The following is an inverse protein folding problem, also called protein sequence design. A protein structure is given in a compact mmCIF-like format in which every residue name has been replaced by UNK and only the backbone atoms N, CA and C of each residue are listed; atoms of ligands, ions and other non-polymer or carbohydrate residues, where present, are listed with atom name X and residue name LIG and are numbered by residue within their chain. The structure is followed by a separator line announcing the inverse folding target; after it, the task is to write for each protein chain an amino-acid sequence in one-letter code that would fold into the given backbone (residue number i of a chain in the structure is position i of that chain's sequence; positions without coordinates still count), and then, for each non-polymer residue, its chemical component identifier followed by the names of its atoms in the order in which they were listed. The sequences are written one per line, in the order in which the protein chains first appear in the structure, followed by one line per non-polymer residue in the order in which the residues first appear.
data_IF_317302983616
#
_entry.id   IF_317302983616
#
_cell.length_a   1.000
_cell.length_b   1.000
_cell.length_c   1.000
_cell.angle_alpha   90.00
_cell.angle_beta   90.00
_cell.angle_gamma   90.00
#
_symmetry.space_group_name_H-M   'P 1'
#
loop_
_entity.id
_entity.type
_entity.pdbx_description
1 polymer ?
#
# COMPACT_ATOMS: atom_id res chain seq x y z
N UNK A 1 10.50 2.97 -16.62
CA UNK A 1 9.74 3.32 -15.11
C UNK A 1 8.71 3.42 -15.28
N UNK A 2 7.82 4.45 -15.88
CA UNK A 2 6.06 4.04 -15.57
C UNK A 2 5.69 2.77 -16.43
N UNK A 3 6.29 2.08 -17.46
CA UNK A 3 6.15 0.72 -17.91
C UNK A 3 6.39 -0.42 -17.09
N UNK A 4 7.52 -0.27 -16.59
CA UNK A 4 7.96 -1.24 -14.98
C UNK A 4 7.31 -0.89 -14.04
N UNK A 5 6.56 -0.14 -13.61
CA UNK A 5 5.60 0.23 -12.29
C UNK A 5 4.19 -0.62 -12.94
N UNK A 6 4.40 -0.15 -14.23
CA UNK A 6 2.51 -0.87 -14.77
C UNK A 6 2.32 -2.55 -14.92
N UNK A 7 3.72 -3.18 -15.49
CA UNK A 7 4.08 -4.37 -15.42
C UNK A 7 3.96 -5.04 -14.37
N UNK A 8 4.44 -4.39 -13.14
CA UNK A 8 3.99 -5.29 -11.64
C UNK A 8 3.37 -5.40 -10.90
N UNK A 9 2.20 -4.16 -10.94
CA UNK A 9 0.89 -3.71 -10.90
C UNK A 9 -0.04 -4.84 -11.65
N UNK A 10 0.29 -5.11 -12.86
CA UNK A 10 -0.59 -6.49 -13.49
C UNK A 10 -0.17 -7.30 -13.29
N UNK A 11 0.99 -7.96 -12.60
CA UNK A 11 1.30 -9.14 -12.08
C UNK A 11 0.85 -9.35 -10.47
N UNK A 12 1.22 -7.82 -10.09
CA UNK A 12 0.30 -8.52 -9.14
C UNK A 12 -1.23 -8.45 -8.79
N UNK A 13 -1.93 -7.77 -9.79
CA UNK A 13 -3.77 -7.87 -9.75
C UNK A 13 -3.80 -9.34 -10.25
N UNK A 14 -3.13 -9.75 -11.49
CA UNK A 14 -3.45 -11.74 -11.38
C UNK A 14 -2.75 -12.59 -10.57
N UNK A 15 -1.75 -12.07 -9.86
CA UNK A 15 -1.29 -13.22 -8.29
C UNK A 15 -2.38 -13.59 -7.31
N UNK A 16 -3.15 -12.38 -7.48
CA UNK A 16 -4.25 -12.80 -6.22
C UNK A 16 -5.60 -14.21 -6.92
N UNK A 17 -5.33 -14.67 -7.65
CA UNK A 17 -6.37 -15.23 -8.35
C UNK A 17 -8.55 -15.11 -8.29
N UNK A 18 -7.91 -14.34 -7.93
CA UNK A 18 -9.58 -13.80 -7.73
C UNK A 18 -10.10 -12.70 -8.50
N UNK A 19 -11.12 -12.89 -9.75
CA UNK A 19 -11.53 -11.88 -10.96
C UNK A 19 -11.57 -10.65 -9.82
N UNK A 20 -12.63 -10.62 -8.75
CA UNK A 20 -13.09 -9.59 -7.82
C UNK A 20 -11.84 -8.36 -7.31
N UNK A 21 -10.82 -9.06 -7.38
CA UNK A 21 -9.84 -8.61 -6.35
C UNK A 21 -8.68 -7.84 -7.33
N UNK A 22 -9.11 -8.49 -8.51
CA UNK A 22 -7.68 -8.06 -9.52
C UNK A 22 -7.80 -6.46 -10.18
N UNK A 23 -8.66 -6.14 -10.28
CA UNK A 23 -8.95 -4.46 -10.47
C UNK A 23 -8.32 -3.52 -9.00
N UNK A 24 -9.25 -4.17 -7.84
CA UNK A 24 -8.16 -3.23 -6.55
C UNK A 24 -6.96 -3.37 -6.37
N UNK A 25 -6.42 -5.06 -6.50
CA UNK A 25 -4.78 -5.38 -6.28
C UNK A 25 -3.89 -4.54 -7.51
N UNK A 26 -4.06 -4.42 -8.73
CA UNK A 26 -3.64 -3.88 -10.00
C UNK A 26 -3.46 -1.93 -9.61
N UNK A 27 -4.34 -1.38 -8.96
CA UNK A 27 -4.72 -0.28 -8.70
C UNK A 27 -3.87 0.54 -7.54
N UNK A 28 -3.63 -0.76 -6.50
CA UNK A 28 -2.93 -1.24 -5.41
C UNK A 28 -1.25 -1.57 -5.79
N UNK A 29 -0.91 -2.01 -6.52
CA UNK A 29 0.53 -2.28 -7.16
C UNK A 29 0.95 -1.34 -7.92
N UNK A 30 0.41 -0.37 -8.70
CA UNK A 30 0.57 0.83 -9.02
C UNK A 30 0.72 2.02 -7.96
N UNK A 31 0.15 2.01 -7.02
CA UNK A 31 0.29 2.83 -5.63
C UNK A 31 1.93 2.44 -5.40
N UNK A 32 2.01 0.88 -4.83
CA UNK A 32 3.19 0.10 -4.32
C UNK A 32 4.49 0.80 -4.84
N UNK A 33 4.32 0.14 -6.62
CA UNK A 33 5.18 0.35 -7.27
C UNK A 33 5.82 2.07 -7.45
N UNK A 34 4.76 3.04 -7.54
CA UNK A 34 4.80 4.21 -7.78
C UNK A 34 5.99 4.43 -5.83
N UNK A 35 5.23 4.19 -4.52
CA UNK A 35 5.73 4.40 -3.70
C UNK A 35 7.69 4.23 -3.46
N UNK A 36 7.77 3.10 -3.98
CA UNK A 36 9.01 1.49 -4.08
C UNK A 36 9.78 3.32 -4.89
N UNK A 37 9.81 3.45 -5.65
CA UNK A 37 10.08 4.22 -6.90
C UNK A 37 10.72 5.85 -6.50
N UNK A 38 9.42 6.07 -5.68
CA UNK A 38 9.62 7.65 -4.94
C UNK A 38 10.53 7.20 -3.71
N UNK A 39 10.31 6.54 -3.21
CA UNK A 39 11.48 6.33 -1.82
C UNK A 39 12.93 5.75 -2.47
N UNK A 40 13.13 4.89 -3.09
CA UNK A 40 14.08 4.03 -3.74
C UNK A 40 14.55 2.61 -2.55
N UNK A 41 13.11 2.30 -1.73
CA UNK A 41 13.39 1.51 -0.80
C UNK A 41 11.71 0.65 -1.24
N UNK A 42 11.22 -0.73 -0.57
CA UNK A 42 10.24 -1.51 -0.75
C UNK A 42 9.64 -1.54 0.88
N UNK A 43 10.15 -1.23 1.53
CA UNK A 43 10.16 -1.60 2.49
C UNK A 43 8.32 -1.07 2.98
N UNK A 44 8.58 0.24 2.74
CA UNK A 44 7.14 0.59 2.74
C UNK A 44 5.75 0.52 2.14
N UNK A 45 6.40 -0.07 0.77
CA UNK A 45 5.07 -0.51 -0.32
C UNK A 45 4.68 -2.16 0.64
N UNK A 46 5.82 -2.86 1.54
CA UNK A 46 5.63 -4.30 1.84
C UNK A 46 4.82 -4.05 3.12
N UNK A 47 5.42 -2.59 4.01
CA UNK A 47 4.51 -2.42 5.25
C UNK A 47 2.71 -1.73 4.59
N UNK A 48 2.46 -1.31 3.44
CA UNK A 48 1.17 -0.85 3.18
C UNK A 48 0.27 -2.17 2.77
N UNK A 49 1.18 -2.93 2.34
CA UNK A 49 0.36 -4.30 1.78
C UNK A 49 0.12 -5.42 3.21
N UNK A 50 1.00 -5.54 3.97
CA UNK A 50 1.02 -5.87 5.12
C UNK A 50 0.13 -5.45 6.15
N UNK A 51 -0.38 -3.83 6.13
CA UNK A 51 -1.54 -3.34 6.85
C UNK A 51 -3.07 -3.39 6.23
N UNK A 52 -2.94 -4.07 4.91
CA UNK A 52 -4.24 -3.74 4.09
C UNK A 52 -4.68 -5.39 4.05
N UNK A 53 -3.87 -6.24 4.38
CA UNK A 53 -4.28 -7.89 4.39
C UNK A 53 -4.67 -7.42 5.61
N UNK A 54 -4.21 -7.41 6.77
CA UNK A 54 -4.48 -7.60 7.91
C UNK A 54 -5.62 -6.78 8.40
N UNK A 55 -6.26 -5.86 7.98
CA UNK A 55 -7.25 -4.67 7.52
C UNK A 55 -8.45 -6.34 7.86
N UNK A 56 -8.09 -6.63 6.15
CA UNK A 56 -8.86 -7.29 5.61
C UNK A 56 -10.05 -8.80 6.66
N UNK A 57 -8.46 -8.96 6.94
CA UNK A 57 -8.36 -10.19 8.14
C UNK A 57 -9.35 -9.87 8.89
N UNK A 58 -8.90 -8.81 9.65
CA UNK A 58 -9.76 -8.02 11.11
C UNK A 58 -11.21 -7.93 10.47
N UNK A 59 -11.49 -7.25 9.31
CA UNK A 59 -13.00 -7.38 8.73
C UNK A 59 -13.66 -8.61 8.91
N UNK A 60 -13.53 -9.64 7.98
CA UNK A 60 -13.52 -10.77 8.15
C UNK A 60 -13.78 -11.55 9.36
N UNK A 61 -12.88 -11.59 10.16
CA UNK A 61 -13.03 -12.01 11.83
C UNK A 61 -14.22 -11.66 12.81
N UNK A 62 -14.39 -10.04 12.53
CA UNK A 62 -15.05 -9.26 13.10
C UNK A 62 -16.63 -8.66 12.86
N UNK A 63 -16.63 -8.69 11.16
CA UNK A 63 -18.26 -7.97 10.29
C UNK A 63 -18.42 -9.19 9.98
N UNK A 64 -17.98 -10.76 9.64
CA UNK A 64 -18.51 -12.26 9.09
C UNK A 64 -18.25 -11.46 7.77
N UNK A 65 -19.01 -12.77 7.01
CA UNK A 65 -19.24 -12.75 5.49
C UNK A 65 -19.93 -12.01 4.98
N UNK A 66 -20.73 -10.54 5.15
CA UNK A 66 -21.60 -9.84 5.32
C UNK A 66 -20.60 -8.22 5.39
N UNK A 67 -20.01 -8.37 5.92
CA UNK A 67 -18.64 -7.05 6.00
C UNK A 67 -18.79 -6.14 6.22
N UNK A 68 -18.50 -5.34 6.24
CA UNK A 68 -18.27 -3.60 5.95
C UNK A 68 -18.86 -3.12 4.76
N UNK A 69 -18.85 -4.19 3.22
CA UNK A 69 -19.72 -3.88 2.21
C UNK A 69 -21.19 -4.60 2.08
N UNK A 70 -21.44 -5.53 3.03
CA UNK A 70 -22.47 -6.24 3.00
C UNK A 70 -23.75 -5.65 3.08
N UNK A 71 -23.75 -4.24 3.95
CA UNK A 71 -25.47 -3.77 4.00
C UNK A 71 -24.89 -2.42 3.30
N UNK A 72 -25.64 -2.04 2.36
CA UNK A 72 -25.15 -0.67 1.25
C UNK A 72 -25.83 0.40 1.68
N UNK A 73 -26.60 0.00 2.72
CA UNK A 73 -27.05 1.53 3.89
C UNK A 73 -25.69 2.10 4.23
N UNK A 74 -24.52 1.78 4.69
CA UNK A 74 -23.89 2.40 5.16
C UNK A 74 -22.66 3.32 4.56
N UNK A 75 -23.02 4.39 3.94
CA UNK A 75 -22.16 5.47 3.58
C UNK A 75 -20.83 5.78 4.74
N UNK A 76 -21.11 5.63 5.84
CA UNK A 76 -20.14 5.16 7.15
C UNK A 76 -19.12 4.29 7.17
N UNK A 77 -19.17 3.26 6.55
CA UNK A 77 -18.79 1.83 6.31
C UNK A 77 -17.74 2.15 4.74
N UNK A 78 -18.16 3.02 3.81
CA UNK A 78 -17.43 3.06 2.92
C UNK A 78 -16.67 4.48 3.17
N UNK A 79 -17.40 5.66 3.92
CA UNK A 79 -16.40 6.45 4.38
C UNK A 79 -15.30 5.82 5.26
N UNK A 80 -15.56 4.75 6.45
CA UNK A 80 -14.40 4.31 7.12
C UNK A 80 -13.32 3.49 6.46
N UNK A 81 -13.78 3.07 5.08
CA UNK A 81 -12.51 2.27 4.36
C UNK A 81 -12.25 3.11 3.53
N UNK A 82 -12.56 4.47 3.31
CA UNK A 82 -11.43 5.66 2.34
C UNK A 82 -10.75 5.91 3.76
N UNK A 83 -11.35 6.31 4.70
CA UNK A 83 -10.14 7.22 5.86
C UNK A 83 -9.27 6.03 5.99
N UNK A 84 -9.09 4.78 6.05
CA UNK A 84 -8.37 3.87 6.56
C UNK A 84 -7.56 3.26 5.37
N UNK A 85 -7.71 3.73 4.31
CA UNK A 85 -7.17 3.42 3.07
C UNK A 85 -6.19 4.76 2.59
N UNK A 86 -6.49 5.96 3.61
CA UNK A 86 -6.21 7.21 3.27
C UNK A 86 -5.02 7.41 4.55
N UNK A 87 -5.42 6.74 5.85
CA UNK A 87 -4.60 6.63 6.83
C UNK A 87 -3.05 5.70 6.15
N UNK A 88 -3.42 4.65 5.91
CA UNK A 88 -2.20 3.51 5.26
C UNK A 88 -1.28 4.40 4.58
N UNK A 89 -2.02 4.78 3.67
CA UNK A 89 -1.23 5.71 2.37
C UNK A 89 -0.07 6.56 3.23
N UNK A 90 -0.60 7.58 4.01
CA UNK A 90 0.17 8.79 4.54
C UNK A 90 0.64 7.77 5.46
N UNK A 91 0.91 6.99 6.30
CA UNK A 91 1.85 6.28 6.88
C UNK A 91 2.91 5.65 6.18
N UNK A 92 2.72 5.16 5.03
CA UNK A 92 3.28 4.47 3.97
C UNK A 92 4.38 5.78 3.28
N UNK A 93 4.09 7.32 2.81
CA UNK A 93 4.53 8.01 2.69
C UNK A 93 5.27 8.83 4.13
N UNK A 94 5.24 8.90 4.56
CA UNK A 94 5.85 9.45 6.20
C UNK A 94 7.06 8.17 6.25
N UNK A 95 6.84 6.92 6.27
CA UNK A 95 7.92 6.10 6.52
C UNK A 95 8.96 6.10 5.28
N UNK A 96 8.67 6.39 3.78
CA UNK A 96 9.18 6.49 2.82
C UNK A 96 10.39 7.62 2.91
N UNK A 97 9.74 8.87 3.54
CA UNK A 97 10.53 9.88 3.44
C UNK A 97 11.23 9.78 4.70
N UNK A 98 10.97 8.99 6.01
CA UNK A 98 12.33 8.89 6.50
C UNK A 98 13.27 7.99 6.19
N UNK A 99 12.90 7.43 5.42
CA UNK A 99 14.02 6.71 5.15
C UNK A 99 14.99 7.08 4.23
N UNK A 100 14.01 7.79 3.19
CA UNK A 100 15.07 8.59 2.40
C UNK A 100 15.91 9.92 2.79
N UNK A 101 15.41 10.18 4.43
CA UNK A 101 16.20 11.32 4.65
C UNK A 101 17.20 10.48 5.53
N UNK A 102 17.13 9.61 5.96
CA UNK A 102 18.51 8.84 6.50
C UNK A 102 19.45 8.07 5.98
N UNK A 103 19.28 7.83 4.47
CA UNK A 103 20.00 7.31 3.14
C UNK A 103 20.62 8.69 2.93
N UNK A 104 20.09 9.93 2.86
CA UNK A 104 21.04 11.08 2.99
C UNK A 104 22.26 11.38 3.74
N UNK A 105 21.52 11.35 4.78
CA UNK A 105 22.50 11.83 5.74
C UNK A 105 23.55 10.85 5.83
N UNK A 106 23.22 9.53 5.66
CA UNK A 106 24.76 8.28 5.50
C UNK A 106 25.63 8.44 4.64
N UNK A 107 25.30 9.11 3.50
CA UNK A 107 25.81 9.38 2.44
C UNK A 107 26.53 10.51 2.14
N UNK A 108 25.92 11.18 3.40
CA UNK A 108 26.84 13.03 3.55
C UNK A 108 27.82 12.07 4.40
N UNK A 109 27.94 11.62 5.16
CA UNK A 109 29.06 11.44 6.41
C UNK A 109 29.83 10.70 5.71
N UNK A 110 29.42 9.52 4.76
CA UNK A 110 30.12 8.99 4.16
C UNK A 110 31.21 9.74 3.42
N UNK A 111 30.71 10.56 2.20
CA UNK A 111 31.69 11.52 1.60
C UNK A 111 32.50 12.42 2.48
N UNK A 112 32.21 13.35 4.07
CA UNK A 112 32.93 13.77 4.75
C UNK A 112 34.06 12.66 5.20
N UNK A 113 34.23 11.77 5.70
CA UNK A 113 35.27 11.21 6.21
C UNK A 113 36.36 10.16 5.43
N UNK A 114 36.17 10.14 3.78
CA UNK A 114 37.16 9.86 2.72
C UNK A 114 38.00 10.81 2.23
#
# INVERSE_FOLDING_TARGET
MKKSILLSALFFGIIHLNPAQVPFAFFMGIIFGWVCWKTGSLIPAILGHVFNNSLAVVELAYLGSEGLLGDADSLSSSLLLVFIALTGLTLMFACGKVLQLNYFTYKDNKNDNN
#
